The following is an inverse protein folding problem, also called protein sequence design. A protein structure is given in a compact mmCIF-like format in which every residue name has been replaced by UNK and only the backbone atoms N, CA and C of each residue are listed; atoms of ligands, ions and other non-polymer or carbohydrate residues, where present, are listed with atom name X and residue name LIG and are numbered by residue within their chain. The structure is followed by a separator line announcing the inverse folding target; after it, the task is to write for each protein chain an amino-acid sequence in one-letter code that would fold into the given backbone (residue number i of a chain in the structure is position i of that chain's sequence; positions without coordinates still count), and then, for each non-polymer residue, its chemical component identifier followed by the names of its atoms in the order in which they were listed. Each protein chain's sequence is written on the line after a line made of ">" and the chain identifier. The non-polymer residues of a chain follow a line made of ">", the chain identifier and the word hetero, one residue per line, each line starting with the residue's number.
data_IF_305455705806
#
_entry.id   IF_305455705806
#
_cell.length_a   1.000
_cell.length_b   1.000
_cell.length_c   1.000
_cell.angle_alpha   90.00
_cell.angle_beta   90.00
_cell.angle_gamma   90.00
#
_symmetry.space_group_name_H-M   'P 1'
#
loop_
_entity.id
_entity.type
_entity.pdbx_description
1 polymer ?
#
# COMPACT_ATOMS: atom_id res chain seq x y z
N UNK A 1 -4.71 29.78 1.42
CA UNK A 1 -5.36 29.41 2.35
C UNK A 1 -5.82 28.21 1.65
N UNK A 2 -5.34 27.66 0.46
CA UNK A 2 -5.70 26.33 -0.68
C UNK A 2 -4.42 25.61 0.31
N UNK A 3 -2.96 25.84 0.18
CA UNK A 3 -2.03 24.94 0.58
C UNK A 3 -2.66 24.44 2.46
N UNK A 4 -3.05 24.90 2.90
CA UNK A 4 -3.02 25.10 4.43
C UNK A 4 -4.70 23.53 4.05
N UNK A 5 -5.46 24.27 3.53
CA UNK A 5 -6.29 22.87 3.62
C UNK A 5 -5.92 21.54 3.34
N UNK A 6 -5.12 21.45 2.37
CA UNK A 6 -4.28 20.60 1.50
C UNK A 6 -3.50 19.85 2.75
N UNK A 7 -2.87 20.16 3.04
CA UNK A 7 -2.06 20.20 4.38
C UNK A 7 -2.70 19.45 5.19
N UNK A 8 -3.91 20.16 5.53
CA UNK A 8 -4.29 19.78 6.98
C UNK A 8 -5.36 17.86 6.44
N UNK A 9 -5.69 18.11 5.05
CA UNK A 9 -6.49 16.79 4.62
C UNK A 9 -5.13 15.81 4.61
N UNK A 10 -4.05 16.27 3.51
CA UNK A 10 -3.00 15.27 3.93
C UNK A 10 -2.26 14.68 5.05
N UNK A 11 -2.27 15.69 6.42
CA UNK A 11 -2.00 15.15 7.47
C UNK A 11 -3.02 14.21 8.46
N UNK A 12 -4.37 14.45 7.84
CA UNK A 12 -5.43 13.64 8.35
C UNK A 12 -5.38 12.55 7.81
N UNK A 13 -5.20 11.73 6.83
CA UNK A 13 -5.39 10.55 6.46
C UNK A 13 -3.72 10.12 6.77
N UNK A 14 -2.54 10.80 7.11
CA UNK A 14 -1.33 9.94 6.88
C UNK A 14 -1.56 9.85 8.47
N UNK A 15 -2.17 10.24 9.34
CA UNK A 15 -2.20 9.74 10.89
C UNK A 15 -3.22 8.78 11.09
N UNK A 16 -3.43 7.96 9.90
CA UNK A 16 -4.29 6.94 10.23
C UNK A 16 -3.79 5.61 9.41
N UNK A 17 -2.57 5.97 8.85
CA UNK A 17 -1.85 5.00 7.85
C UNK A 17 -1.10 3.62 9.07
N UNK A 18 -0.91 4.65 9.98
CA UNK A 18 0.27 3.68 10.92
C UNK A 18 -0.68 2.72 11.57
N UNK A 19 -1.48 3.24 12.41
CA UNK A 19 -2.69 2.64 13.33
C UNK A 19 -3.00 1.04 12.63
N UNK A 20 -3.73 1.92 11.34
CA UNK A 20 -4.31 0.90 10.29
C UNK A 20 -3.46 -0.01 9.45
N UNK A 21 -2.62 -0.16 9.16
CA UNK A 21 -1.18 -1.28 9.11
C UNK A 21 -1.08 -2.00 9.93
N UNK A 22 -0.74 -1.69 11.31
CA UNK A 22 -0.30 -2.06 12.70
C UNK A 22 -1.31 -3.22 12.61
N UNK A 23 -2.58 -2.97 12.86
CA UNK A 23 -3.94 -3.54 12.94
C UNK A 23 -4.22 -4.09 12.37
N UNK A 24 -4.38 -4.25 10.74
CA UNK A 24 -4.16 -5.18 9.33
C UNK A 24 -3.43 -6.17 9.20
N UNK A 25 -2.25 -5.76 9.96
CA UNK A 25 -1.13 -6.96 9.37
C UNK A 25 -0.89 -7.79 10.79
N UNK A 26 -1.65 -7.69 12.23
CA UNK A 26 -1.35 -8.36 13.64
C UNK A 26 -2.90 -9.36 12.98
N UNK A 27 -4.16 -8.64 12.58
CA UNK A 27 -5.28 -9.47 12.15
C UNK A 27 -5.07 -10.30 11.18
N UNK A 28 -4.38 -9.97 10.04
CA UNK A 28 -3.96 -10.68 9.18
C UNK A 28 -3.23 -12.15 9.30
N UNK A 29 -2.18 -11.75 10.28
CA UNK A 29 -1.42 -13.20 10.86
C UNK A 29 -2.59 -13.95 11.55
N UNK A 30 -2.83 -13.31 12.42
CA UNK A 30 -4.04 -14.44 13.23
C UNK A 30 -4.75 -15.24 12.45
N UNK A 31 -5.85 -14.48 11.83
CA UNK A 31 -6.37 -15.11 10.43
C UNK A 31 -5.63 -16.48 9.92
N UNK A 32 -4.26 -16.51 9.35
CA UNK A 32 -3.42 -18.15 8.73
C UNK A 32 -3.40 -18.52 9.95
N UNK A 33 -3.01 -18.69 11.02
CA UNK A 33 -3.05 -19.28 12.03
C UNK A 33 -3.86 -20.38 12.87
N UNK A 34 -4.96 -19.85 12.56
CA UNK A 34 -5.96 -20.44 12.56
C UNK A 34 -6.58 -21.39 11.95
N UNK A 35 -6.06 -21.67 10.45
CA UNK A 35 -5.59 -22.53 9.34
C UNK A 35 -4.79 -23.64 9.41
N UNK A 36 -4.70 -24.17 10.26
CA UNK A 36 -4.20 -25.64 10.76
C UNK A 36 -4.58 -26.24 9.33
N UNK A 37 -4.99 -26.24 8.97
CA UNK A 37 -5.62 -27.17 8.01
C UNK A 37 -5.42 -26.38 6.16
N UNK A 38 -4.78 -25.31 6.38
CA UNK A 38 -4.93 -24.16 4.80
C UNK A 38 -3.33 -24.76 4.72
N UNK A 39 -2.27 -24.74 5.71
CA UNK A 39 -1.11 -24.39 5.25
C UNK A 39 -0.17 -24.78 4.02
N UNK A 40 -0.59 -25.55 3.13
CA UNK A 40 -0.42 -25.56 1.39
C UNK A 40 -1.08 -24.80 0.40
N UNK A 41 -2.09 -23.94 1.12
CA UNK A 41 -2.63 -23.26 0.42
C UNK A 41 -2.42 -21.23 0.66
N UNK A 42 -1.76 -22.20 1.91
CA UNK A 42 -1.31 -20.25 2.39
C UNK A 42 -0.11 -20.05 1.99
N UNK A 43 1.14 -21.13 1.95
CA UNK A 43 2.28 -21.43 1.14
C UNK A 43 2.69 -21.19 -0.52
N UNK A 44 1.59 -21.59 -0.71
CA UNK A 44 1.67 -21.65 -2.26
C UNK A 44 0.94 -20.00 -2.80
N UNK A 45 -0.26 -19.59 -2.18
CA UNK A 45 -0.43 -18.26 -2.18
C UNK A 45 0.60 -17.00 -1.78
N UNK A 46 1.61 -17.37 -1.31
CA UNK A 46 2.68 -16.88 -0.56
C UNK A 46 3.39 -16.54 -1.38
N UNK A 47 3.91 -17.80 -2.21
CA UNK A 47 4.86 -18.39 -3.02
C UNK A 47 4.54 -16.82 -4.63
N UNK A 48 3.07 -17.33 -4.60
CA UNK A 48 2.29 -16.68 -5.74
C UNK A 48 2.07 -15.30 -5.67
N UNK A 49 2.03 -14.76 -4.79
CA UNK A 49 2.21 -13.02 -4.36
C UNK A 49 3.62 -12.35 -4.23
N UNK A 50 4.67 -13.44 -4.13
CA UNK A 50 6.22 -13.02 -4.23
C UNK A 50 6.93 -12.91 -5.71
N UNK A 51 6.33 -14.03 -6.47
CA UNK A 51 6.52 -13.95 -7.29
C UNK A 51 5.46 -12.77 -8.47
N UNK A 52 4.59 -12.33 -8.00
CA UNK A 52 3.99 -11.73 -9.01
C UNK A 52 4.42 -10.04 -8.53
N UNK A 53 4.37 -10.16 -7.21
CA UNK A 53 4.98 -8.65 -6.83
C UNK A 53 6.37 -8.55 -7.76
N UNK A 54 7.13 -9.22 -7.74
CA UNK A 54 8.90 -9.18 -8.21
C UNK A 54 8.10 -8.95 -9.94
N UNK A 55 7.55 -9.97 -10.46
CA UNK A 55 6.86 -9.41 -11.87
C UNK A 55 6.73 -8.10 -11.87
N UNK A 56 5.29 -7.58 -11.43
CA UNK A 56 4.98 -6.62 -11.56
C UNK A 56 6.42 -5.37 -11.42
N UNK A 57 6.96 -5.49 -9.65
CA UNK A 57 8.02 -4.21 -9.72
C UNK A 57 9.19 -4.04 -11.15
N UNK A 58 9.62 -5.49 -11.78
CA UNK A 58 10.49 -5.39 -13.25
C UNK A 58 9.34 -4.52 -14.18
N UNK A 59 7.71 -5.18 -14.58
CA UNK A 59 6.93 -4.28 -15.47
C UNK A 59 7.07 -2.99 -14.78
N UNK A 60 7.38 -2.41 -13.58
CA UNK A 60 7.21 -1.05 -12.91
C UNK A 60 8.43 0.15 -13.51
N UNK A 61 9.66 -0.99 -13.55
CA UNK A 61 10.64 -0.64 -14.13
C UNK A 61 10.98 -0.61 -15.80
N UNK A 62 10.55 -1.15 -16.10
CA UNK A 62 10.75 -1.45 -17.87
C UNK A 62 10.15 -0.56 -18.43
N UNK A 63 8.69 -0.58 -18.31
CA UNK A 63 7.67 0.38 -18.98
C UNK A 63 7.78 2.01 -18.67
N UNK A 64 8.19 2.33 -17.71
CA UNK A 64 8.34 3.72 -17.92
C UNK A 64 9.45 4.17 -18.62
N UNK A 65 10.86 3.39 -18.22
CA UNK A 65 11.90 3.29 -19.44
C UNK A 65 11.84 3.12 -20.95
N UNK A 66 11.26 2.10 -21.14
CA UNK A 66 11.08 1.69 -22.83
C UNK A 66 9.66 3.13 -23.43
N UNK A 67 8.87 3.83 -22.35
CA UNK A 67 7.69 4.98 -23.08
C UNK A 67 8.75 6.14 -22.70
N UNK A 68 9.77 6.17 -22.59
CA UNK A 68 10.74 7.62 -21.88
C UNK A 68 9.78 8.54 -20.79
N UNK A 69 9.02 8.09 -20.67
CA UNK A 69 8.17 8.70 -19.24
C UNK A 69 9.10 9.72 -18.67
N UNK A 70 8.55 11.13 -18.74
CA UNK A 70 9.69 12.45 -17.94
C UNK A 70 10.53 13.00 -19.11
N UNK A 71 10.80 12.71 -20.15
CA UNK A 71 11.32 13.36 -21.45
C UNK A 71 10.69 14.86 -21.69
N UNK A 72 11.01 15.84 -21.09
CA UNK A 72 11.05 17.14 -20.95
C UNK A 72 10.02 17.80 -20.07
N UNK A 73 10.04 17.01 -18.90
CA UNK A 73 9.70 17.56 -17.30
C UNK A 73 10.56 18.07 -17.04
N UNK A 74 11.49 19.50 -17.19
CA UNK A 74 12.04 20.12 -16.21
C UNK A 74 11.57 20.32 -14.76
N UNK A 75 11.87 19.81 -13.81
CA UNK A 75 11.62 20.15 -12.93
C UNK A 75 12.42 20.66 -12.01
N UNK A 76 12.66 21.99 -12.03
CA UNK A 76 13.66 22.67 -11.20
C UNK A 76 13.76 22.24 -10.10
N UNK A 77 14.31 21.32 -10.10
CA UNK A 77 15.07 21.15 -8.73
C UNK A 77 15.31 21.76 -7.95
N UNK A 78 14.06 21.91 -7.34
CA UNK A 78 14.76 23.12 -5.90
C UNK A 78 15.82 22.48 -5.48
N UNK A 79 17.19 23.02 -5.65
CA UNK A 79 18.46 22.64 -4.51
C UNK A 79 17.77 22.35 -3.45
N UNK A 80 17.26 21.27 -2.87
CA UNK A 80 16.74 20.87 -1.68
C UNK A 80 18.02 19.68 -1.84
N UNK A 81 18.96 20.51 -0.84
CA UNK A 81 20.15 19.33 -0.23
C UNK A 81 19.33 18.11 -0.33
N UNK A 82 19.96 16.76 -1.44
CA UNK A 82 19.80 16.01 -1.61
C UNK A 82 20.50 15.39 -0.97
N UNK A 83 20.60 15.37 0.27
CA UNK A 83 21.54 14.35 1.24
C UNK A 83 21.41 13.30 0.39
N UNK A 84 22.77 12.75 -0.15
CA UNK A 84 22.39 11.64 -0.45
C UNK A 84 22.49 11.05 0.70
N UNK A 85 20.91 10.24 1.13
CA UNK A 85 20.95 9.61 2.09
C UNK A 85 21.74 7.97 2.31
N UNK A 86 23.00 8.60 2.58
CA UNK A 86 23.72 7.29 2.42
C UNK A 86 23.37 6.13 2.52
N UNK A 87 23.30 5.13 1.53
CA UNK A 87 22.68 4.27 1.55
C UNK A 87 22.89 3.50 2.78
N UNK A 88 22.03 3.57 3.64
CA UNK A 88 22.33 2.65 4.87
C UNK A 88 22.71 1.15 4.42
N UNK A 89 23.79 0.85 4.75
CA UNK A 89 24.15 -0.69 4.71
C UNK A 89 23.30 -1.20 4.96
N UNK A 90 23.04 -2.44 3.79
CA UNK A 90 21.68 -3.53 4.17
C UNK A 90 21.95 -3.95 5.83
N UNK A 91 23.02 -4.29 6.01
CA UNK A 91 23.29 -4.42 7.86
C UNK A 91 23.27 -3.37 8.27
N UNK A 92 22.92 -1.99 7.90
CA UNK A 92 22.29 -1.32 9.29
C UNK A 92 20.94 -1.48 8.93
N UNK A 93 19.99 -1.42 8.10
CA UNK A 93 18.76 -1.25 7.36
C UNK A 93 18.46 -2.81 8.27
N UNK A 94 18.93 -3.69 8.33
CA UNK A 94 18.69 -4.68 8.80
C UNK A 94 18.72 -4.85 10.59
N UNK A 95 19.66 -3.89 11.58
CA UNK A 95 20.12 -3.69 12.74
C UNK A 95 19.11 -2.87 12.69
N UNK A 96 18.83 -2.19 12.49
CA UNK A 96 17.27 -0.94 12.57
C UNK A 96 16.06 -1.20 12.66
N UNK A 97 15.60 -2.61 11.73
CA UNK A 97 14.84 -3.51 11.26
C UNK A 97 13.70 -4.03 12.60
N UNK A 98 14.77 -4.39 13.94
CA UNK A 98 14.12 -4.64 15.26
C UNK A 98 13.93 -2.62 16.21
N UNK A 99 12.76 -1.84 16.27
CA UNK A 99 12.53 -0.88 16.97
C UNK A 99 13.01 -1.34 18.66
N UNK A 100 14.26 -0.54 18.97
CA UNK A 100 14.21 -0.72 19.94
C UNK A 100 13.07 -0.03 21.18
N UNK A 101 12.01 0.88 20.66
CA UNK A 101 11.31 1.49 21.08
C UNK A 101 9.82 1.83 20.35
N UNK A 102 8.88 0.64 20.14
CA UNK A 102 7.66 0.61 19.25
C UNK A 102 6.95 1.72 19.19
N UNK A 103 6.31 2.88 20.26
CA UNK A 103 5.71 3.83 20.23
C UNK A 103 6.66 4.72 19.52
N UNK A 104 8.03 5.15 20.12
CA UNK A 104 9.24 5.95 19.00
C UNK A 104 8.83 5.65 17.27
N UNK A 105 8.91 3.99 16.75
CA UNK A 105 8.56 4.00 15.72
C UNK A 105 7.42 4.44 14.82
N UNK A 106 6.07 4.42 15.95
CA UNK A 106 5.06 5.06 15.70
C UNK A 106 5.11 6.49 15.26
N UNK A 107 5.61 7.12 16.57
CA UNK A 107 5.36 8.73 16.67
C UNK A 107 6.77 9.24 14.79
N UNK A 108 8.11 8.17 14.74
CA UNK A 108 9.03 8.99 13.53
C UNK A 108 8.28 8.24 12.21
N UNK A 109 6.95 7.68 12.12
CA UNK A 109 6.57 7.38 11.01
C UNK A 109 7.47 6.16 10.70
N UNK A 110 8.21 5.33 10.79
CA UNK A 110 8.99 4.70 10.47
C UNK A 110 8.21 3.19 10.09
N UNK A 111 7.62 3.01 9.21
CA UNK A 111 6.57 1.92 8.72
C UNK A 111 7.40 0.54 8.28
N UNK A 112 8.57 0.21 8.31
CA UNK A 112 8.98 -0.69 8.20
C UNK A 112 9.15 -0.92 9.76
N UNK A 113 9.71 -0.40 10.75
CA UNK A 113 9.57 -1.15 12.14
C UNK A 113 8.63 -1.46 12.95
N UNK A 114 7.29 -0.51 12.52
CA UNK A 114 5.91 -0.78 12.61
C UNK A 114 5.30 -1.88 12.39
N UNK A 115 6.03 -2.57 10.75
CA UNK A 115 5.57 -3.68 10.35
C UNK A 115 6.19 -4.80 10.99
N UNK A 116 7.73 -4.80 11.22
CA UNK A 116 7.99 -5.45 12.00
C UNK A 116 7.40 -6.00 13.44
N UNK A 117 7.21 -4.73 14.56
CA UNK A 117 6.21 -5.15 15.41
C UNK A 117 4.93 -5.76 15.27
N UNK A 118 4.40 -5.18 14.45
CA UNK A 118 2.98 -6.07 14.19
C UNK A 118 3.23 -7.76 13.58
N UNK A 119 4.39 -7.96 13.18
CA UNK A 119 4.60 -9.24 12.61
C UNK A 119 5.00 -9.92 14.26
N UNK A 120 5.62 -9.74 14.93
CA UNK A 120 5.82 -9.88 16.38
C UNK A 120 4.92 -10.14 17.30
N UNK A 121 4.06 -8.82 17.34
CA UNK A 121 2.55 -9.41 18.07
C UNK A 121 1.83 -10.43 17.51
N UNK A 122 1.71 -10.63 16.29
CA UNK A 122 0.67 -11.23 15.09
C UNK A 122 0.95 -12.76 15.47
N UNK A 123 2.47 -12.78 15.46
CA UNK A 123 3.22 -14.29 15.74
C UNK A 123 2.65 -14.96 17.50
N UNK A 124 3.08 -13.38 18.27
CA UNK A 124 2.59 -14.16 19.30
C UNK A 124 1.19 -14.14 19.90
N UNK A 125 0.38 -13.54 19.73
CA UNK A 125 -0.65 -13.86 19.91
C UNK A 125 -1.53 -14.91 19.42
N UNK A 126 -1.15 -15.73 18.49
CA UNK A 126 -1.45 -17.20 17.95
C UNK A 126 -0.85 -17.90 18.89
N UNK A 127 0.81 -17.73 19.17
CA UNK A 127 1.13 -18.93 20.02
C UNK A 127 0.74 -18.22 21.82
N UNK A 128 0.33 -17.25 22.09
CA UNK A 128 -0.60 -17.01 23.24
C UNK A 128 -2.11 -18.20 23.22
N UNK A 129 -2.52 -18.06 22.30
CA UNK A 129 -3.86 -18.85 21.97
C UNK A 129 -5.40 -18.18 22.56
N UNK A 130 -6.23 -18.97 23.04
CA UNK A 130 -7.06 -18.21 23.44
C UNK A 130 -7.32 -17.21 24.59
N UNK A 131 -6.51 -17.31 25.58
CA UNK A 131 -5.74 -16.01 26.21
C UNK A 131 -5.91 -14.41 25.45
N UNK A 132 -5.06 -14.80 24.46
CA UNK A 132 -5.04 -13.68 23.61
C UNK A 132 -6.28 -13.01 22.88
N UNK A 133 -7.63 -14.15 22.92
CA UNK A 133 -8.78 -13.15 21.88
C UNK A 133 -9.35 -11.74 22.72
N UNK A 134 -9.30 -11.37 23.42
CA UNK A 134 -9.56 -10.11 24.11
C UNK A 134 -8.98 -8.90 23.34
N UNK A 135 -7.44 -9.41 23.58
CA UNK A 135 -6.04 -8.71 22.59
C UNK A 135 -6.65 -8.32 21.40
N UNK A 136 -6.94 -9.41 20.39
CA UNK A 136 -7.54 -9.11 19.04
C UNK A 136 -8.45 -8.80 18.91
N UNK A 137 -9.54 -9.22 19.62
CA UNK A 137 -10.46 -8.56 19.23
C UNK A 137 -10.74 -6.59 19.76
N UNK A 138 -9.70 -6.46 20.55
CA UNK A 138 -9.62 -4.84 21.15
C UNK A 138 -8.76 -4.23 19.68
N UNK A 139 -7.57 -4.64 19.00
CA UNK A 139 -6.96 -4.38 17.32
C UNK A 139 -7.82 -4.22 16.66
N UNK A 140 -9.07 -5.45 16.47
CA UNK A 140 -10.23 -5.46 15.29
C UNK A 140 -11.24 -4.20 15.48
N UNK A 141 -11.31 -3.87 16.41
CA UNK A 141 -12.03 -2.53 17.30
C UNK A 141 -11.51 -1.47 17.02
N UNK A 142 -10.19 -1.51 16.86
CA UNK A 142 -9.66 -0.29 16.64
C UNK A 142 -9.40 -0.28 14.99
N UNK A 143 -9.09 -1.16 14.63
CA UNK A 143 -9.15 -1.61 12.95
C UNK A 143 -10.41 -0.78 12.38
N UNK A 144 -11.44 -1.09 12.84
CA UNK A 144 -12.63 -0.53 12.49
C UNK A 144 -13.28 0.24 12.90
N UNK A 145 -12.67 1.22 13.73
CA UNK A 145 -12.25 2.59 14.04
C UNK A 145 -11.78 3.57 13.10
N UNK A 146 -9.93 3.16 12.91
CA UNK A 146 -9.77 3.57 11.89
C UNK A 146 -9.94 3.75 10.09
N UNK A 147 -11.04 2.55 9.94
CA UNK A 147 -11.32 2.68 8.84
C UNK A 147 -12.51 3.68 8.82
N UNK A 148 -13.09 3.45 9.28
CA UNK A 148 -14.64 4.26 9.81
C UNK A 148 -13.86 6.32 9.44
N UNK A 149 -13.10 6.09 10.35
CA UNK A 149 -12.32 7.93 10.44
C UNK A 149 -11.62 7.76 8.77
N UNK A 150 -10.86 6.95 8.04
CA UNK A 150 -10.78 7.06 6.62
C UNK A 150 -11.77 7.38 6.09
N UNK A 151 -12.86 6.71 6.09
CA UNK A 151 -13.95 6.77 5.20
C UNK A 151 -14.55 7.94 4.93
N UNK A 152 -14.58 8.52 6.60
CA UNK A 152 -14.91 9.80 6.93
C UNK A 152 -14.25 10.99 6.26
N UNK A 153 -13.09 10.53 6.54
CA UNK A 153 -11.95 11.85 5.69
C UNK A 153 -12.15 11.92 4.31
N UNK A 154 -12.31 10.61 3.45
CA UNK A 154 -12.58 10.48 2.17
C UNK A 154 -13.91 11.43 1.88
N UNK A 155 -14.94 11.60 2.63
CA UNK A 155 -16.12 12.65 1.97
C UNK A 155 -15.25 14.04 1.64
N UNK A 156 -14.39 14.56 1.67
CA UNK A 156 -13.61 15.57 1.99
C UNK A 156 -12.36 15.85 0.52
N UNK A 157 -12.07 14.30 -0.06
CA UNK A 157 -11.07 14.12 -1.01
C UNK A 157 -11.37 15.16 -2.19
N UNK A 158 -12.55 15.13 -2.72
CA UNK A 158 -12.72 16.30 -3.89
C UNK A 158 -12.07 17.33 -3.54
N UNK A 159 -12.57 17.35 -2.17
CA UNK A 159 -11.88 19.66 -1.70
C UNK A 159 -10.52 19.58 -1.41
N UNK A 160 -10.08 18.23 -0.79
CA UNK A 160 -8.30 17.92 -0.42
C UNK A 160 -7.67 17.89 -1.38
N UNK A 161 -7.98 17.16 -2.38
CA UNK A 161 -7.11 16.68 -3.51
C UNK A 161 -7.03 18.57 -4.61
N UNK A 162 -8.44 19.17 -4.80
CA UNK A 162 -7.95 20.23 -5.10
C UNK A 162 -7.32 20.87 -4.27
N UNK A 163 -7.20 21.16 -2.97
CA UNK A 163 -6.77 22.17 -2.46
C UNK A 163 -4.77 21.73 -2.74
N UNK A 164 -4.59 20.50 -2.88
CA UNK A 164 -3.04 19.98 -2.99
C UNK A 164 -3.02 20.05 -4.28
N UNK A 165 -3.16 20.41 -5.64
CA UNK A 165 -2.96 20.31 -6.84
C UNK A 165 -3.14 21.41 -6.66
N UNK A 166 -3.70 23.04 -6.52
CA UNK A 166 -3.62 23.89 -6.77
C UNK A 166 -1.98 24.55 -6.74
N UNK A 167 -1.76 24.21 -5.58
CA UNK A 167 -0.39 25.23 -5.56
C UNK A 167 0.69 23.88 -6.42
N UNK A 168 0.95 23.08 -6.63
CA UNK A 168 1.72 22.29 -7.58
C UNK A 168 1.62 22.76 -9.13
N UNK A 169 0.40 23.09 -9.32
CA UNK A 169 0.11 23.51 -10.94
C UNK A 169 0.31 25.22 -10.68
N UNK A 170 0.04 26.05 -9.57
CA UNK A 170 1.05 27.34 -9.16
C UNK A 170 2.55 27.56 -9.63
N UNK A 171 3.27 26.39 -9.00
CA UNK A 171 5.05 26.32 -8.99
C UNK A 171 5.06 25.62 -10.36
N UNK A 172 4.81 24.91 -10.90
CA UNK A 172 5.19 24.10 -11.96
C UNK A 172 4.42 24.50 -13.38
N UNK A 173 3.25 25.11 -13.51
CA UNK A 173 2.59 25.24 -14.75
C UNK A 173 1.82 24.39 -15.25
N UNK A 174 1.05 24.75 -16.25
CA UNK A 174 0.11 23.71 -16.83
C UNK A 174 0.46 23.05 -17.39
N UNK A 175 2.21 22.58 -18.02
CA UNK A 175 2.44 21.55 -18.48
C UNK A 175 2.48 20.59 -17.67
N UNK A 176 2.60 20.54 -16.31
CA UNK A 176 3.01 19.58 -15.14
C UNK A 176 1.40 18.83 -15.35
N UNK A 177 0.41 19.73 -15.38
CA UNK A 177 -0.95 18.36 -15.01
C UNK A 177 -0.90 17.48 -16.44
N UNK A 178 -0.32 18.37 -17.73
CA UNK A 178 -0.66 16.89 -19.03
C UNK A 178 0.34 15.98 -18.93
N UNK A 179 1.64 16.45 -18.07
CA UNK A 179 2.56 15.41 -17.68
C UNK A 179 1.93 14.39 -16.70
N UNK A 180 1.27 14.50 -15.63
CA UNK A 180 0.99 13.89 -14.24
C UNK A 180 -0.28 13.22 -15.02
N UNK A 181 -1.52 13.90 -15.72
CA UNK A 181 -2.31 12.92 -16.48
C UNK A 181 -1.84 12.52 -17.42
N UNK A 182 -1.00 12.25 -18.53
CA UNK A 182 0.13 11.12 -19.16
C UNK A 182 0.32 10.47 -18.51
N UNK A 183 0.77 10.52 -17.21
CA UNK A 183 1.42 9.70 -16.38
C UNK A 183 0.17 8.24 -15.83
N UNK A 184 -0.56 9.10 -15.51
CA UNK A 184 -1.89 8.75 -14.90
C UNK A 184 -2.59 7.42 -15.92
N UNK A 185 -2.57 7.62 -17.37
CA UNK A 185 -3.47 6.80 -18.28
C UNK A 185 -1.63 6.00 -18.66
N UNK A 186 -0.92 6.52 -18.74
CA UNK A 186 0.00 5.35 -18.72
C UNK A 186 0.04 3.91 -17.54
N UNK A 187 -0.19 4.52 -16.33
CA UNK A 187 -0.11 3.79 -15.55
C UNK A 187 -1.14 2.88 -15.19
N UNK A 188 -2.30 3.40 -15.43
CA UNK A 188 -3.98 2.66 -15.77
C UNK A 188 -3.66 1.57 -16.91
N UNK A 189 -2.78 1.76 -18.17
CA UNK A 189 -2.81 1.19 -18.91
C UNK A 189 -2.35 -0.16 -18.84
N UNK A 190 -0.77 0.37 -17.99
CA UNK A 190 0.04 -0.79 -17.52
C UNK A 190 -0.81 -1.75 -16.49
N UNK A 191 -1.29 -1.45 -15.33
CA UNK A 191 -1.92 -1.86 -14.32
C UNK A 191 -2.78 -2.66 -14.76
N UNK A 192 -3.97 -2.50 -15.63
CA UNK A 192 -4.94 -3.19 -16.47
C UNK A 192 -4.05 -4.40 -17.38
N UNK A 193 -3.23 -3.95 -18.17
CA UNK A 193 -2.25 -4.99 -18.67
C UNK A 193 -1.88 -5.91 -17.91
N UNK A 194 -1.18 -5.61 -16.94
CA UNK A 194 -0.92 -6.66 -16.21
C UNK A 194 -1.68 -7.27 -15.50
N UNK A 195 -2.84 -7.04 -15.40
CA UNK A 195 -3.79 -8.08 -14.42
C UNK A 195 -4.41 -9.06 -15.46
N UNK A 196 -4.36 -7.99 -16.88
CA UNK A 196 -5.51 -9.14 -17.94
C UNK A 196 -4.17 -10.19 -18.02
N UNK A 197 -3.10 -9.85 -18.64
CA UNK A 197 -1.73 -10.70 -18.93
C UNK A 197 -1.30 -11.95 -17.83
N UNK A 198 -1.26 -11.19 -16.71
CA UNK A 198 -0.59 -12.21 -15.79
C UNK A 198 -1.64 -13.14 -15.02
N UNK A 199 -2.29 -12.43 -14.47
CA UNK A 199 -3.33 -12.77 -13.65
C UNK A 199 -4.39 -13.73 -14.55
N UNK A 200 -4.87 -13.36 -15.75
CA UNK A 200 -5.31 -13.98 -16.68
C UNK A 200 -4.51 -15.27 -17.67
N UNK A 201 -3.54 -15.41 -17.28
CA UNK A 201 -2.64 -16.36 -17.64
C UNK A 201 -2.12 -17.41 -16.68
N UNK A 202 -2.09 -16.68 -15.51
CA UNK A 202 -1.98 -17.58 -14.62
C UNK A 202 -3.42 -18.36 -14.16
N UNK A 203 -4.66 -18.01 -14.03
CA UNK A 203 -5.78 -18.56 -13.93
C UNK A 203 -5.99 -19.56 -15.00
N UNK A 204 -5.58 -19.39 -16.00
CA UNK A 204 -5.98 -20.18 -17.43
C UNK A 204 -4.49 -21.55 -17.30
N UNK A 205 -3.02 -21.19 -16.78
CA UNK A 205 -2.30 -22.27 -16.83
C UNK A 205 -2.36 -23.27 -15.46
N UNK A 206 -2.35 -22.30 -14.18
CA UNK A 206 -2.44 -22.52 -12.54
C UNK A 206 -3.36 -23.09 -12.53
N UNK A 207 -4.93 -22.55 -12.72
CA UNK A 207 -6.37 -22.51 -12.34
C UNK A 207 -6.77 -23.92 -13.27
N UNK A 208 -6.84 -23.73 -14.51
CA UNK A 208 -7.25 -24.60 -15.42
C UNK A 208 -8.70 -24.03 -16.11
N UNK A 209 -9.19 -22.65 -15.11
CA UNK A 209 -10.25 -22.03 -15.45
C UNK A 209 -10.18 -20.68 -16.60
N UNK A 210 -11.76 -20.43 -16.99
CA UNK A 210 -11.54 -19.55 -17.97
C UNK A 210 -11.20 -18.44 -17.23
N UNK A 211 -10.35 -17.34 -17.57
CA UNK A 211 -10.40 -16.15 -17.08
C UNK A 211 -11.38 -15.40 -16.86
N UNK A 212 -11.91 -15.18 -18.12
CA UNK A 212 -13.85 -14.54 -18.12
C UNK A 212 -14.51 -14.43 -16.84
N UNK A 213 -14.58 -16.20 -16.53
CA UNK A 213 -15.54 -16.82 -15.31
C UNK A 213 -14.74 -16.20 -14.10
N UNK A 214 -13.73 -16.40 -13.78
CA UNK A 214 -12.79 -15.98 -12.99
C UNK A 214 -13.11 -14.53 -12.52
N UNK A 215 -12.82 -13.52 -13.98
CA UNK A 215 -13.37 -12.00 -13.35
C UNK A 215 -14.31 -12.04 -12.90
N UNK A 216 -15.63 -12.54 -13.67
CA UNK A 216 -16.80 -12.21 -13.29
C UNK A 216 -17.30 -12.92 -11.87
N UNK A 217 -16.25 -13.76 -11.42
CA UNK A 217 -16.44 -14.25 -10.23
C UNK A 217 -16.16 -13.32 -8.75
N UNK A 218 -14.62 -12.58 -9.44
CA UNK A 218 -14.09 -11.66 -8.36
C UNK A 218 -14.69 -10.62 -8.63
N UNK A 219 -15.35 -9.86 -9.30
CA UNK A 219 -15.77 -8.41 -9.76
C UNK A 219 -16.60 -8.32 -8.55
N UNK A 220 -17.52 -8.66 -7.37
CA UNK A 220 -18.44 -8.34 -6.35
C UNK A 220 -17.22 -8.09 -5.20
N UNK A 221 -16.24 -8.88 -5.18
CA UNK A 221 -15.02 -8.68 -4.39
C UNK A 221 -14.22 -7.37 -4.77
N UNK A 222 -13.85 -7.44 -5.59
CA UNK A 222 -13.30 -6.29 -6.02
C UNK A 222 -13.79 -4.96 -6.29
N UNK A 223 -15.26 -5.02 -5.93
CA UNK A 223 -15.86 -4.03 -6.22
C UNK A 223 -16.16 -3.27 -4.71
N UNK A 224 -16.20 -4.30 -3.65
CA UNK A 224 -16.19 -3.95 -2.48
C UNK A 224 -14.50 -3.67 -1.81
N UNK A 225 -13.99 -4.29 -2.40
CA UNK A 225 -12.25 -3.78 -2.09
C UNK A 225 -11.89 -2.37 -2.51
N UNK A 226 -12.47 -1.88 -3.67
CA UNK A 226 -12.31 -0.28 -4.47
C UNK A 226 -13.02 -0.02 -3.52
N UNK A 227 -15.15 0.03 -3.28
CA UNK A 227 -15.34 0.67 -2.68
C UNK A 227 -14.38 1.32 -1.15
N UNK A 228 -13.98 0.30 0.07
CA UNK A 228 -13.35 0.14 0.91
C UNK A 228 -12.00 0.55 1.11
N UNK A 229 -11.34 0.91 -0.21
CA UNK A 229 -9.90 1.24 -0.46
C UNK A 229 -9.29 0.10 0.30
N UNK A 230 -9.73 -1.36 0.60
CA UNK A 230 -8.77 -2.26 1.41
C UNK A 230 -8.31 -3.50 -0.13
#
# INVERSE_FOLDING_TARGET
>A
VTSLIGSIYMNALNMMIFPMVFCSIVIGICSIGNARTTGKITAASMIYFLCTTALASLCGLIIPRLIHLGKGVKFEMATADIQATEMSSILDTLKNLIPSNPIAAFADGNMLQVLVFALIIGFTLIAVGEKGTPFLNLIDSINEVCLKIITTIMYFTPIGVFCTIVPVVEANGTETIISLATQLVILYVAFFGFAIVVYGFSVKLIGKQSPLKFLKAILPAALNAFGTCS
#
